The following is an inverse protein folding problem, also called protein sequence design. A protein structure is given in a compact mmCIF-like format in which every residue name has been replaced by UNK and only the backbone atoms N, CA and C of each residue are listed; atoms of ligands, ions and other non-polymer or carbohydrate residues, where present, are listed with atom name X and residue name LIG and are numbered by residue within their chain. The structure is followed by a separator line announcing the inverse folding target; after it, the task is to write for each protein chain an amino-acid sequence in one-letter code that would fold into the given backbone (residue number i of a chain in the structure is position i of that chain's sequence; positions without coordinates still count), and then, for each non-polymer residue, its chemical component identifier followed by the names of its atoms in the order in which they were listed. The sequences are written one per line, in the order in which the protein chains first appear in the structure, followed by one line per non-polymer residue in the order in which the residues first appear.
data_IF_659120024962
#
_entry.id   IF_659120024962
#
_cell.length_a   1.000
_cell.length_b   1.000
_cell.length_c   1.000
_cell.angle_alpha   90.00
_cell.angle_beta   90.00
_cell.angle_gamma   90.00
#
_symmetry.space_group_name_H-M   'P 1'
#
loop_
_entity.id
_entity.type
_entity.pdbx_description
1 polymer ?
#
# COMPACT_ATOMS: atom_id res chain seq x y z
N UNK A 1 -3.82 -22.42 28.17
CA UNK A 1 -4.59 -22.28 27.34
C UNK A 1 -4.83 -23.36 26.27
N UNK A 2 -5.88 -24.11 26.74
CA UNK A 2 -6.63 -25.26 25.99
C UNK A 2 -7.45 -24.71 24.36
N UNK A 3 -8.19 -23.75 24.66
CA UNK A 3 -8.35 -23.05 23.94
C UNK A 3 -8.02 -22.61 22.51
N UNK A 4 -6.82 -21.78 22.61
CA UNK A 4 -6.09 -22.05 21.57
C UNK A 4 -5.97 -23.19 20.86
N UNK A 5 -5.66 -23.89 21.68
CA UNK A 5 -4.83 -25.69 20.92
C UNK A 5 -6.02 -26.51 20.21
N UNK A 6 -7.27 -26.08 20.95
CA UNK A 6 -8.30 -26.95 20.06
C UNK A 6 -8.58 -26.05 19.26
N UNK A 7 -8.45 -24.83 18.94
CA UNK A 7 -9.01 -23.72 17.75
C UNK A 7 -7.88 -24.21 16.57
N UNK A 8 -6.84 -24.40 16.99
CA UNK A 8 -5.79 -24.77 15.90
C UNK A 8 -5.86 -26.14 14.99
N UNK A 9 -6.67 -27.09 16.30
CA UNK A 9 -6.92 -28.21 15.60
C UNK A 9 -8.17 -28.08 14.63
N UNK A 10 -9.34 -27.60 15.14
CA UNK A 10 -10.27 -27.45 14.51
C UNK A 10 -9.99 -26.96 13.26
N UNK A 11 -9.20 -25.80 13.09
CA UNK A 11 -8.75 -25.05 12.26
C UNK A 11 -7.66 -26.48 10.94
N UNK A 12 -6.95 -26.90 11.56
CA UNK A 12 -6.22 -27.83 11.12
C UNK A 12 -7.27 -29.08 10.17
N UNK A 13 -7.97 -29.48 10.89
CA UNK A 13 -8.78 -30.56 10.53
C UNK A 13 -9.67 -30.04 9.31
N UNK A 14 -10.24 -28.99 9.98
CA UNK A 14 -11.08 -28.39 8.30
C UNK A 14 -10.27 -27.84 7.26
N UNK A 15 -9.05 -27.53 6.99
CA UNK A 15 -8.19 -27.42 5.75
C UNK A 15 -7.46 -28.56 5.16
N UNK A 16 -7.70 -30.02 6.00
CA UNK A 16 -7.47 -31.14 5.38
C UNK A 16 -8.95 -31.66 4.79
N UNK A 17 -10.01 -31.35 5.24
CA UNK A 17 -11.15 -32.21 4.60
C UNK A 17 -11.84 -30.86 3.73
N UNK A 18 -11.35 -29.71 3.85
CA UNK A 18 -11.89 -28.60 2.80
C UNK A 18 -11.23 -27.58 2.33
N UNK A 19 -9.88 -28.53 2.13
CA UNK A 19 -8.49 -28.14 1.43
C UNK A 19 -9.24 -26.41 0.27
N UNK A 20 -9.75 -27.32 -1.00
CA UNK A 20 -10.09 -26.33 -1.95
C UNK A 20 -11.05 -24.78 -1.27
N UNK A 21 -11.86 -25.07 -0.12
CA UNK A 21 -12.85 -24.06 0.38
C UNK A 21 -12.26 -23.17 1.78
N UNK A 22 -11.13 -23.61 2.23
CA UNK A 22 -10.21 -23.05 2.90
C UNK A 22 -8.88 -22.41 2.35
N UNK A 23 -8.24 -22.90 0.79
CA UNK A 23 -7.75 -21.74 0.15
C UNK A 23 -8.35 -21.05 -0.48
N UNK A 24 -9.49 -21.37 -1.22
CA UNK A 24 -10.48 -19.78 -1.53
C UNK A 24 -10.62 -18.51 -0.48
N UNK A 25 -10.57 -19.03 1.59
CA UNK A 25 -11.56 -18.29 2.05
C UNK A 25 -10.17 -17.78 2.59
N UNK A 26 -9.20 -18.22 2.44
CA UNK A 26 -7.33 -17.26 2.94
C UNK A 26 -7.08 -16.61 1.67
N UNK A 27 -7.57 -16.89 0.53
CA UNK A 27 -6.66 -16.08 -0.56
C UNK A 27 -7.71 -14.74 -0.26
N UNK A 28 -9.04 -14.84 -0.49
CA UNK A 28 -10.04 -13.72 -0.21
C UNK A 28 -10.12 -13.24 1.00
N UNK A 29 -9.84 -13.47 2.07
CA UNK A 29 -9.21 -12.70 3.45
C UNK A 29 -7.83 -11.95 3.02
N UNK A 30 -7.43 -12.49 2.38
CA UNK A 30 -5.97 -11.80 2.28
C UNK A 30 -5.82 -10.87 1.32
N UNK A 31 -6.79 -10.82 0.07
CA UNK A 31 -7.19 -9.78 -1.08
C UNK A 31 -7.80 -9.05 -0.75
N UNK A 32 -9.05 -8.85 0.60
CA UNK A 32 -9.38 -8.09 0.95
C UNK A 32 -8.49 -7.22 2.17
N UNK A 33 -7.76 -7.76 2.49
CA UNK A 33 -6.61 -7.31 3.50
C UNK A 33 -5.71 -6.19 2.65
N UNK A 34 -5.34 -6.97 1.87
CA UNK A 34 -4.65 -6.07 0.86
C UNK A 34 -5.05 -4.75 0.05
N UNK A 35 -6.53 -5.00 -0.66
CA UNK A 35 -6.98 -3.71 -0.84
C UNK A 35 -7.57 -2.53 -0.21
N UNK A 36 -7.76 -2.89 1.17
CA UNK A 36 -7.98 -2.37 2.23
C UNK A 36 -6.73 -1.21 2.41
N UNK A 37 -5.84 -1.79 2.79
CA UNK A 37 -4.45 -1.37 2.99
C UNK A 37 -3.48 -0.69 1.47
N UNK A 38 -3.84 -1.44 0.51
CA UNK A 38 -3.83 0.20 -0.83
C UNK A 38 -4.38 1.12 -0.90
N UNK A 39 -5.70 0.71 -1.00
CA UNK A 39 -6.50 2.01 -0.66
C UNK A 39 -6.61 3.07 0.42
N UNK A 40 -5.93 2.62 1.94
CA UNK A 40 -5.58 3.79 2.47
C UNK A 40 -4.43 4.55 2.31
N UNK A 41 -3.45 3.88 1.78
CA UNK A 41 -2.27 4.01 1.26
C UNK A 41 -2.00 5.33 0.23
N UNK A 42 -3.29 4.49 -1.15
CA UNK A 42 -3.50 5.74 -2.33
C UNK A 42 -4.05 6.91 -1.52
N UNK A 43 -4.61 6.79 -0.61
CA UNK A 43 -5.71 8.07 0.70
C UNK A 43 -4.68 9.12 0.68
N UNK A 44 -3.61 8.57 1.14
CA UNK A 44 -2.39 9.16 2.05
C UNK A 44 -1.10 9.79 1.16
N UNK A 45 -1.47 9.38 0.26
CA UNK A 45 -0.40 9.53 -1.09
C UNK A 45 -1.25 11.10 -2.03
N UNK A 46 -2.49 10.69 -1.90
CA UNK A 46 -3.24 12.17 -2.62
C UNK A 46 -3.22 12.87 -1.93
N UNK A 47 -3.29 13.02 -0.64
CA UNK A 47 -3.51 14.39 0.94
C UNK A 47 -1.96 14.92 0.72
N UNK A 48 -0.61 13.81 0.36
CA UNK A 48 0.34 14.81 0.46
C UNK A 48 1.01 15.10 -0.90
N UNK A 49 0.34 14.57 -2.33
CA UNK A 49 0.38 15.39 -3.47
C UNK A 49 -0.40 16.84 -3.55
N UNK A 50 -1.80 16.99 -2.60
CA UNK A 50 -2.37 17.96 -3.18
C UNK A 50 -2.14 18.80 -1.82
N UNK A 51 -0.92 18.53 -0.93
CA UNK A 51 -0.54 19.29 0.22
C UNK A 51 0.38 20.05 -0.68
N UNK A 52 1.46 19.30 -1.37
CA UNK A 52 2.67 19.72 -2.77
C UNK A 52 1.97 20.87 -3.68
N UNK A 53 0.68 20.36 -3.96
CA UNK A 53 0.23 21.36 -4.95
C UNK A 53 -0.30 22.79 -4.50
N UNK A 54 -1.00 22.86 -3.05
CA UNK A 54 -1.01 23.83 -2.53
C UNK A 54 0.41 24.62 -2.43
N UNK A 55 1.43 23.79 -1.73
CA UNK A 55 2.37 25.03 -1.18
C UNK A 55 3.08 25.40 -2.45
N UNK A 56 2.96 24.92 -3.48
CA UNK A 56 3.60 25.26 -4.98
C UNK A 56 2.39 26.15 -5.36
N UNK A 57 1.30 26.85 -5.10
CA UNK A 57 0.53 27.98 -5.34
C UNK A 57 0.92 29.17 -4.09
N UNK A 58 1.28 28.49 -2.79
CA UNK A 58 1.76 29.70 -2.07
C UNK A 58 2.80 30.17 -1.90
N UNK A 59 3.63 29.01 -2.55
CA UNK A 59 5.36 29.66 -2.70
C UNK A 59 5.40 31.07 -3.47
N UNK A 60 4.86 30.92 -5.00
CA UNK A 60 4.34 31.47 -6.17
C UNK A 60 3.90 32.95 -5.27
N UNK A 61 2.50 32.94 -4.69
CA UNK A 61 2.35 34.23 -4.27
C UNK A 61 2.94 34.90 -3.25
N UNK A 62 3.91 34.27 -2.41
CA UNK A 62 4.78 34.33 -1.26
C UNK A 62 6.00 35.10 -1.99
N UNK A 63 6.26 34.60 -3.81
CA UNK A 63 7.00 35.55 -4.45
C UNK A 63 7.01 37.06 -5.09
N UNK A 64 5.20 37.08 -5.88
CA UNK A 64 4.44 38.04 -5.89
C UNK A 64 4.77 38.83 -4.82
N UNK A 65 4.63 38.62 -3.80
CA UNK A 65 4.16 39.43 -2.50
C UNK A 65 5.54 40.39 -1.91
N UNK A 66 6.82 39.54 -2.36
CA UNK A 66 8.06 40.15 -2.02
C UNK A 66 8.77 40.59 -2.99
N UNK A 67 8.50 40.26 -4.66
CA UNK A 67 8.79 41.50 -5.58
C UNK A 67 8.13 42.44 -5.23
N UNK A 68 6.89 42.60 -4.91
CA UNK A 68 6.42 43.89 -4.90
C UNK A 68 6.41 44.29 -3.68
N UNK A 69 7.12 44.49 -2.72
CA UNK A 69 7.90 45.03 -1.91
C UNK A 69 7.12 44.94 -0.64
N UNK A 70 5.83 44.10 -0.55
CA UNK A 70 4.69 43.87 0.53
C UNK A 70 5.30 42.96 1.56
N UNK A 71 6.30 41.76 1.14
CA UNK A 71 7.14 41.66 2.42
C UNK A 71 8.66 41.89 1.73
N UNK A 72 9.21 41.38 3.45
CA UNK A 72 10.89 41.79 3.32
C UNK A 72 11.39 40.24 2.57
N UNK A 73 12.54 40.55 2.28
CA UNK A 73 13.65 39.50 1.79
C UNK A 73 13.54 38.46 2.83
N UNK A 74 13.83 39.00 4.39
CA UNK A 74 13.75 38.59 5.04
C UNK A 74 12.77 37.51 5.88
N UNK A 75 11.89 38.18 5.69
CA UNK A 75 10.80 37.27 5.73
C UNK A 75 10.19 36.30 5.00
N UNK A 76 10.43 36.66 3.47
CA UNK A 76 10.19 35.74 2.35
C UNK A 76 11.22 34.64 2.57
N UNK A 77 12.63 34.53 2.86
CA UNK A 77 13.35 33.59 3.01
C UNK A 77 12.82 32.39 4.22
N UNK A 78 12.66 32.85 5.27
CA UNK A 78 12.17 32.35 6.37
C UNK A 78 11.17 31.73 6.08
N UNK A 79 9.97 31.74 5.49
CA UNK A 79 8.74 31.01 5.05
C UNK A 79 9.05 30.39 4.38
N UNK A 80 9.91 30.79 3.60
CA UNK A 80 10.56 29.77 1.47
C UNK A 80 10.66 28.68 2.60
N UNK A 81 12.20 28.36 3.93
CA UNK A 81 12.55 27.85 4.02
C UNK A 81 11.42 26.60 4.75
N UNK A 82 10.44 27.34 5.17
CA UNK A 82 9.56 26.41 6.45
C UNK A 82 8.83 25.52 5.38
N UNK A 83 8.50 25.91 4.02
CA UNK A 83 7.93 25.65 2.95
C UNK A 83 8.47 24.33 2.28
N UNK A 84 10.15 24.71 1.96
CA UNK A 84 10.74 23.91 1.39
C UNK A 84 10.98 22.47 2.17
N UNK A 85 11.10 22.63 3.93
CA UNK A 85 11.52 21.82 4.67
C UNK A 85 10.15 20.77 4.51
N UNK A 86 9.00 21.44 4.54
CA UNK A 86 7.61 20.86 4.23
C UNK A 86 7.37 19.86 3.06
N UNK A 87 7.87 20.56 1.88
CA UNK A 87 8.02 19.84 0.51
C UNK A 87 9.20 18.87 0.56
N UNK A 88 10.43 18.62 1.13
CA UNK A 88 10.86 17.78 1.48
C UNK A 88 10.54 16.56 1.69
N UNK A 89 9.68 16.62 3.10
CA UNK A 89 8.79 15.68 3.83
C UNK A 89 8.25 14.84 2.96
N UNK A 90 7.18 15.96 2.25
CA UNK A 90 5.59 15.33 1.41
C UNK A 90 6.66 14.17 0.38
N UNK A 91 7.44 14.86 -0.15
CA UNK A 91 8.33 14.26 -1.51
C UNK A 91 8.88 12.76 -0.98
N UNK A 92 9.48 12.51 0.08
CA UNK A 92 9.88 11.60 0.52
C UNK A 92 8.01 10.61 1.17
N UNK A 93 7.55 11.20 1.51
CA UNK A 93 6.20 10.70 1.91
C UNK A 93 5.34 9.47 1.02
N UNK A 94 5.47 10.39 -0.22
CA UNK A 94 4.57 10.27 -1.73
C UNK A 94 5.63 9.02 -2.44
N UNK A 95 6.99 9.40 -2.17
CA UNK A 95 8.05 8.15 -2.58
C UNK A 95 7.82 6.90 -1.75
N UNK A 96 7.93 6.84 -0.40
CA UNK A 96 7.51 5.88 0.47
C UNK A 96 6.02 5.09 0.03
N UNK A 97 5.12 5.98 0.00
CA UNK A 97 3.63 5.85 -0.15
C UNK A 97 3.86 4.51 -1.82
N UNK A 98 4.47 5.00 -2.50
CA UNK A 98 4.28 4.76 -4.09
C UNK A 98 5.28 3.28 -3.97
N UNK A 99 6.58 3.41 -3.16
CA UNK A 99 7.40 2.31 -3.35
C UNK A 99 6.44 1.23 -2.05
N UNK A 100 5.66 1.30 -1.38
CA UNK A 100 4.47 0.44 -0.64
C UNK A 100 3.38 -0.34 -1.56
N UNK A 101 2.87 0.66 -2.45
CA UNK A 101 1.94 0.35 -3.45
C UNK A 101 2.61 -0.81 -4.52
N UNK A 102 3.83 -0.33 -4.85
CA UNK A 102 4.43 -1.20 -5.91
C UNK A 102 4.95 -2.60 -5.01
N UNK A 103 4.82 -2.86 -3.80
CA UNK A 103 5.41 -3.84 -2.84
C UNK A 103 4.17 -4.88 -3.18
N UNK A 104 2.95 -3.91 -2.91
CA UNK A 104 1.58 -4.82 -2.73
C UNK A 104 1.39 -5.27 -4.11
N UNK A 105 1.26 -4.56 -4.93
CA UNK A 105 0.95 -4.76 -6.19
C UNK A 105 1.85 -6.47 -6.65
N UNK A 106 3.17 -6.31 -6.26
CA UNK A 106 4.23 -7.54 -6.69
C UNK A 106 3.54 -8.94 -6.17
N UNK A 107 3.66 -8.42 -4.64
CA UNK A 107 3.00 -9.85 -3.87
C UNK A 107 1.40 -10.16 -4.25
N UNK A 108 0.62 -9.21 -4.64
CA UNK A 108 -0.61 -9.90 -4.92
C UNK A 108 -0.29 -10.67 -6.43
N UNK A 109 0.61 -9.96 -7.16
CA UNK A 109 0.81 -10.98 -8.84
C UNK A 109 1.33 -12.18 -8.48
N UNK A 110 2.28 -12.48 -7.31
CA UNK A 110 2.98 -13.59 -7.22
C UNK A 110 2.29 -14.49 -6.38
N UNK A 111 1.25 -14.43 -5.68
CA UNK A 111 -0.37 -14.62 -5.24
C UNK A 111 -0.62 -15.50 -6.61
N UNK A 112 -1.43 -14.64 -7.15
CA UNK A 112 -1.94 -14.81 -8.36
C UNK A 112 -1.43 -16.31 -9.07
N UNK A 113 -0.17 -16.15 -9.45
CA UNK A 113 0.88 -17.14 -9.83
C UNK A 113 1.00 -18.69 -8.99
N UNK A 114 0.96 -18.06 -7.54
CA UNK A 114 0.97 -19.39 -7.20
C UNK A 114 -0.21 -20.31 -7.24
N UNK A 115 -1.37 -19.54 -7.05
CA UNK A 115 -2.70 -20.14 -6.66
C UNK A 115 -3.01 -20.96 -8.38
N UNK A 116 -2.29 -20.18 -9.73
CA UNK A 116 -2.52 -20.62 -11.01
C UNK A 116 -1.37 -21.89 -10.82
N UNK A 117 -0.89 -22.07 -10.41
CA UNK A 117 0.54 -23.37 -10.48
C UNK A 117 0.10 -24.16 -9.67
N UNK A 118 -0.34 -24.22 -8.41
CA UNK A 118 -1.05 -25.23 -7.61
C UNK A 118 -2.42 -25.96 -8.57
N UNK A 119 -3.46 -24.80 -8.95
CA UNK A 119 -4.34 -25.64 -9.47
C UNK A 119 -3.91 -26.34 -10.82
N UNK A 120 -2.47 -26.25 -11.68
CA UNK A 120 -2.02 -26.81 -12.62
C UNK A 120 -1.53 -27.52 -11.86
N UNK A 121 -1.29 -28.25 -11.13
CA UNK A 121 -0.59 -29.45 -10.73
C UNK A 121 -1.68 -30.27 -9.81
N UNK A 122 -2.80 -29.77 -9.51
CA UNK A 122 -3.80 -30.72 -9.34
C UNK A 122 -4.53 -30.92 -10.40
N UNK A 123 -4.80 -30.84 -11.72
CA UNK A 123 -5.28 -31.39 -13.27
C UNK A 123 -4.21 -32.32 -13.52
N UNK A 124 -3.40 -32.74 -13.18
CA UNK A 124 -2.43 -34.01 -12.75
C UNK A 124 -2.63 -35.31 -12.45
N UNK A 125 -3.80 -35.70 -12.16
CA UNK A 125 -4.03 -36.75 -10.99
C UNK A 125 -3.39 -37.93 -11.87
N UNK A 126 -2.37 -38.53 -11.51
CA UNK A 126 -2.20 -39.97 -11.21
C UNK A 126 -2.58 -40.94 -12.58
N UNK A 127 -1.11 -40.71 -13.42
CA UNK A 127 -1.19 -41.76 -14.55
C UNK A 127 -0.59 -43.04 -14.44
N UNK A 128 -1.44 -44.28 -13.96
CA UNK A 128 -1.66 -45.71 -13.47
C UNK A 128 0.10 -45.88 -14.39
N UNK A 129 1.15 -46.92 -13.94
CA UNK A 129 1.82 -47.27 -14.61
C UNK A 129 1.56 -48.37 -15.28
N UNK A 130 1.85 -47.97 -16.72
CA UNK A 130 1.88 -49.29 -17.73
C UNK A 130 2.18 -50.65 -17.41
#
# INVERSE_FOLDING_TARGET
NELLLEAIKEVCDYAQNNEAEFMAQVCSASEDRQAKAAKAIRQRKQRSEKRTDELSRLIRKLYEDNVNGRLSDKLFEQMLHDFEAELEGLTDSITQDQQELDRISRETVNAEKFLALVKNIRIFPNSPPQ
#
